data_IF_444407511128
#
_entry.id   IF_444407511128
#
_cell.length_a   1.000
_cell.length_b   1.000
_cell.length_c   1.000
_cell.angle_alpha   90.00
_cell.angle_beta   90.00
_cell.angle_gamma   90.00
#
_symmetry.space_group_name_H-M   'P 1'
#
loop_
_entity.id
_entity.type
_entity.pdbx_description
1 polymer ?
2 water ?
#
# COMPACT_ATOMS: atom_id res chain seq x y z
N UNK A 64 -6.67 -38.69 10.14
CA UNK A 64 -5.75 -38.95 11.23
C UNK A 64 -5.66 -37.75 12.16
N UNK A 65 -4.91 -36.74 11.74
CA UNK A 65 -4.81 -35.50 12.50
C UNK A 65 -6.00 -34.61 12.19
N UNK A 66 -6.19 -33.57 12.99
CA UNK A 66 -7.36 -32.70 12.85
C UNK A 66 -7.02 -31.29 12.43
N UNK A 67 -5.81 -30.84 12.78
CA UNK A 67 -5.39 -29.50 12.45
C UNK A 67 -5.64 -28.51 13.57
N UNK A 68 -5.33 -28.94 14.79
CA UNK A 68 -5.49 -28.11 15.97
C UNK A 68 -4.20 -28.10 16.78
N UNK A 69 -4.04 -27.09 17.62
CA UNK A 69 -2.84 -26.99 18.43
C UNK A 69 -3.15 -26.83 19.91
N UNK A 70 -2.83 -27.86 20.68
CA UNK A 70 -3.04 -27.84 22.12
C UNK A 70 -1.99 -26.98 22.80
N UNK A 71 -2.47 -26.05 23.62
CA UNK A 71 -1.59 -25.23 24.44
C UNK A 71 -2.13 -25.20 25.86
N UNK A 72 -1.24 -25.37 26.83
CA UNK A 72 -1.64 -25.26 28.22
C UNK A 72 -1.77 -23.79 28.60
N UNK A 73 -2.94 -23.41 29.09
CA UNK A 73 -3.34 -22.01 29.30
C UNK A 73 -2.35 -21.16 30.11
N UNK A 74 -1.30 -21.80 30.63
CA UNK A 74 -0.31 -21.10 31.43
C UNK A 74 0.94 -20.83 30.58
N UNK A 75 0.91 -21.25 29.33
CA UNK A 75 2.02 -21.01 28.41
C UNK A 75 1.62 -20.08 27.29
N UNK A 76 0.37 -19.60 27.38
CA UNK A 76 -0.16 -18.61 26.45
C UNK A 76 0.82 -17.46 26.27
N UNK A 77 1.34 -16.96 27.38
CA UNK A 77 2.33 -15.89 27.38
C UNK A 77 3.58 -16.30 26.61
N UNK A 78 4.14 -17.46 26.94
CA UNK A 78 5.36 -17.92 26.29
C UNK A 78 5.13 -18.17 24.81
N UNK A 79 3.92 -18.61 24.48
CA UNK A 79 3.55 -18.84 23.09
C UNK A 79 3.62 -17.53 22.31
N UNK A 80 2.95 -16.51 22.86
CA UNK A 80 2.99 -15.19 22.23
C UNK A 80 4.43 -14.70 22.14
N UNK A 81 5.22 -14.97 23.18
CA UNK A 81 6.59 -14.51 23.24
C UNK A 81 7.44 -15.11 22.13
N UNK A 82 7.36 -16.43 21.97
CA UNK A 82 8.23 -17.12 21.02
C UNK A 82 7.64 -17.29 19.62
N UNK A 83 6.42 -16.80 19.41
CA UNK A 83 5.83 -16.84 18.08
C UNK A 83 5.65 -15.44 17.49
N UNK A 84 5.57 -14.44 18.36
CA UNK A 84 5.36 -13.08 17.90
C UNK A 84 6.51 -12.13 18.26
N UNK A 85 6.63 -11.79 19.54
CA UNK A 85 7.66 -10.86 19.99
C UNK A 85 9.05 -11.34 19.58
N UNK A 86 9.43 -12.51 20.10
CA UNK A 86 10.68 -13.13 19.69
C UNK A 86 10.39 -14.11 18.56
N UNK A 87 10.89 -13.79 17.37
CA UNK A 87 10.73 -14.67 16.23
C UNK A 87 11.70 -14.33 15.11
N UNK A 88 12.65 -15.23 14.87
CA UNK A 88 13.50 -15.14 13.70
C UNK A 88 12.62 -15.45 12.50
N UNK A 89 12.21 -14.41 11.75
CA UNK A 89 11.18 -14.59 10.72
C UNK A 89 11.72 -15.24 9.46
N UNK A 90 13.00 -15.60 9.47
CA UNK A 90 13.64 -16.16 8.30
C UNK A 90 14.20 -17.55 8.57
N UNK A 91 13.31 -18.53 8.72
CA UNK A 91 13.71 -19.92 8.77
C UNK A 91 13.96 -20.39 7.35
N UNK A 92 13.05 -21.20 6.83
CA UNK A 92 13.11 -21.64 5.44
C UNK A 92 11.72 -22.07 4.97
N UNK A 93 11.08 -22.91 5.77
CA UNK A 93 9.70 -23.29 5.55
C UNK A 93 8.83 -22.04 5.51
N UNK A 94 9.13 -21.11 6.41
CA UNK A 94 8.44 -19.83 6.47
C UNK A 94 8.74 -18.98 5.23
N UNK A 95 9.94 -19.14 4.67
CA UNK A 95 10.26 -18.47 3.41
C UNK A 95 9.39 -19.02 2.30
N UNK A 96 9.16 -20.33 2.32
CA UNK A 96 8.26 -20.95 1.35
C UNK A 96 6.81 -20.58 1.66
N UNK A 97 6.41 -20.76 2.92
CA UNK A 97 5.09 -20.32 3.36
C UNK A 97 5.16 -19.35 4.55
N UNK A 98 5.10 -18.05 4.25
CA UNK A 98 4.98 -17.02 5.28
C UNK A 98 3.50 -16.79 5.58
N UNK A 99 3.19 -16.36 6.79
CA UNK A 99 1.81 -16.28 7.21
C UNK A 99 1.46 -17.56 7.93
N UNK A 100 2.41 -18.49 7.90
CA UNK A 100 2.32 -19.73 8.67
C UNK A 100 2.08 -19.51 10.17
N UNK A 101 2.78 -18.53 10.79
CA UNK A 101 2.45 -18.25 12.19
C UNK A 101 0.99 -17.93 12.42
N UNK A 102 0.36 -17.27 11.45
CA UNK A 102 -1.07 -16.99 11.53
C UNK A 102 -1.87 -18.29 11.59
N UNK A 103 -1.44 -19.26 10.79
CA UNK A 103 -2.09 -20.57 10.75
C UNK A 103 -1.93 -21.30 12.07
N UNK A 104 -0.72 -21.24 12.61
CA UNK A 104 -0.42 -21.79 13.92
C UNK A 104 -1.36 -21.22 14.96
N UNK A 105 -1.46 -19.89 14.96
CA UNK A 105 -2.33 -19.17 15.88
C UNK A 105 -3.76 -19.65 15.77
N UNK A 106 -4.28 -19.72 14.54
CA UNK A 106 -5.65 -20.16 14.35
C UNK A 106 -5.88 -21.62 14.71
N UNK A 107 -4.81 -22.42 14.69
CA UNK A 107 -4.93 -23.80 15.11
C UNK A 107 -5.08 -23.86 16.63
N UNK A 108 -4.34 -22.99 17.31
CA UNK A 108 -4.51 -22.85 18.75
C UNK A 108 -5.93 -22.37 19.06
N UNK A 109 -6.39 -21.41 18.26
CA UNK A 109 -7.73 -20.85 18.41
C UNK A 109 -8.78 -21.92 18.23
N UNK A 110 -8.59 -22.77 17.24
CA UNK A 110 -9.52 -23.84 16.94
C UNK A 110 -9.56 -24.81 18.11
N UNK A 111 -8.40 -25.03 18.73
CA UNK A 111 -8.32 -25.85 19.94
C UNK A 111 -9.14 -25.26 21.07
N UNK A 112 -8.95 -23.97 21.34
CA UNK A 112 -9.70 -23.31 22.41
C UNK A 112 -11.20 -23.30 22.12
N UNK A 113 -11.54 -23.19 20.84
CA UNK A 113 -12.94 -23.16 20.42
C UNK A 113 -13.59 -24.53 20.60
N UNK A 114 -12.81 -25.58 20.40
CA UNK A 114 -13.30 -26.94 20.54
C UNK A 114 -13.67 -27.28 21.99
N UNK A 115 -13.31 -26.40 22.92
CA UNK A 115 -13.48 -26.68 24.34
C UNK A 115 -14.58 -25.86 25.00
N UNK A 116 -15.11 -24.89 24.27
CA UNK A 116 -16.15 -23.98 24.78
C UNK A 116 -15.71 -23.02 25.89
N UNK A 117 -14.54 -23.28 26.48
CA UNK A 117 -13.98 -22.40 27.49
C UNK A 117 -13.75 -21.03 26.88
N UNK A 118 -14.80 -20.20 26.90
CA UNK A 118 -14.78 -18.90 26.25
C UNK A 118 -13.67 -17.97 26.77
N UNK A 119 -13.44 -17.99 28.08
CA UNK A 119 -12.41 -17.15 28.67
C UNK A 119 -11.04 -17.43 28.08
N UNK A 120 -10.77 -18.69 27.78
CA UNK A 120 -9.51 -19.09 27.16
C UNK A 120 -9.40 -18.51 25.77
N UNK A 121 -10.52 -18.51 25.05
CA UNK A 121 -10.57 -18.00 23.68
C UNK A 121 -10.31 -16.50 23.68
N UNK A 122 -11.08 -15.77 24.48
CA UNK A 122 -10.94 -14.32 24.56
C UNK A 122 -9.54 -13.93 25.03
N UNK A 123 -9.03 -14.63 26.04
CA UNK A 123 -7.70 -14.37 26.56
C UNK A 123 -6.66 -14.61 25.47
N UNK A 124 -6.89 -15.63 24.66
CA UNK A 124 -6.01 -15.93 23.54
C UNK A 124 -6.00 -14.80 22.53
N UNK A 125 -7.18 -14.40 22.07
CA UNK A 125 -7.31 -13.36 21.05
C UNK A 125 -6.70 -12.05 21.52
N UNK A 126 -6.94 -11.70 22.79
CA UNK A 126 -6.42 -10.47 23.35
C UNK A 126 -4.91 -10.52 23.50
N UNK A 127 -4.40 -11.65 23.97
CA UNK A 127 -2.95 -11.81 24.12
C UNK A 127 -2.28 -11.67 22.76
N UNK A 128 -2.89 -12.25 21.74
CA UNK A 128 -2.36 -12.17 20.38
C UNK A 128 -2.35 -10.74 19.88
N UNK A 129 -3.52 -10.13 19.81
CA UNK A 129 -3.66 -8.76 19.30
C UNK A 129 -2.75 -7.77 20.02
N UNK A 130 -2.64 -7.94 21.34
CA UNK A 130 -1.73 -7.10 22.10
C UNK A 130 -0.29 -7.41 21.76
N UNK A 131 0.00 -8.69 21.53
CA UNK A 131 1.33 -9.12 21.13
C UNK A 131 1.74 -8.55 19.79
N UNK A 132 0.76 -8.41 18.90
CA UNK A 132 1.00 -7.85 17.58
C UNK A 132 1.26 -6.36 17.74
N UNK A 133 0.28 -5.65 18.32
CA UNK A 133 0.41 -4.23 18.60
C UNK A 133 1.78 -3.90 19.17
N UNK A 134 2.17 -4.66 20.18
CA UNK A 134 3.47 -4.50 20.80
C UNK A 134 4.60 -4.74 19.80
N UNK A 135 4.59 -5.91 19.16
CA UNK A 135 5.70 -6.31 18.31
C UNK A 135 5.96 -5.33 17.15
N UNK A 136 4.91 -4.69 16.65
CA UNK A 136 5.13 -3.64 15.66
C UNK A 136 5.62 -2.36 16.35
N UNK A 137 5.01 -2.04 17.50
CA UNK A 137 5.44 -0.87 18.27
C UNK A 137 6.93 -0.88 18.58
N UNK A 138 7.53 -2.07 18.58
CA UNK A 138 8.96 -2.16 18.83
C UNK A 138 9.77 -1.88 17.57
N UNK A 139 9.17 -2.15 16.42
CA UNK A 139 9.87 -1.99 15.14
C UNK A 139 9.13 -1.05 14.20
N UNK A 140 9.08 0.23 14.55
CA UNK A 140 8.46 1.21 13.68
C UNK A 140 9.44 1.72 12.62
N UNK A 141 10.67 1.21 12.65
CA UNK A 141 11.66 1.61 11.66
C UNK A 141 12.21 0.39 10.94
N UNK A 142 11.48 -0.72 11.04
CA UNK A 142 11.87 -1.96 10.39
C UNK A 142 10.82 -2.34 9.34
N UNK A 143 11.02 -1.86 8.11
CA UNK A 143 10.13 -2.10 6.99
C UNK A 143 9.85 -3.58 6.79
N UNK A 144 10.91 -4.37 6.89
CA UNK A 144 10.84 -5.81 6.70
C UNK A 144 9.87 -6.45 7.70
N UNK A 145 10.10 -6.17 8.98
CA UNK A 145 9.28 -6.71 10.05
C UNK A 145 7.83 -6.28 9.91
N UNK A 146 7.62 -4.99 9.67
CA UNK A 146 6.28 -4.44 9.47
C UNK A 146 5.56 -5.17 8.33
N UNK A 147 6.31 -5.51 7.30
CA UNK A 147 5.76 -6.25 6.18
C UNK A 147 5.35 -7.65 6.61
N UNK A 148 6.24 -8.31 7.34
CA UNK A 148 5.98 -9.66 7.84
C UNK A 148 4.73 -9.74 8.71
N UNK A 149 4.53 -8.73 9.54
CA UNK A 149 3.39 -8.75 10.47
C UNK A 149 2.09 -8.21 9.88
N UNK A 150 2.20 -7.29 8.92
CA UNK A 150 1.01 -6.89 8.17
C UNK A 150 0.52 -8.12 7.43
N UNK A 151 1.47 -8.82 6.80
CA UNK A 151 1.17 -10.05 6.09
C UNK A 151 0.49 -11.06 7.00
N UNK A 152 1.18 -11.44 8.07
CA UNK A 152 0.68 -12.45 8.98
C UNK A 152 -0.67 -12.08 9.60
N UNK A 153 -0.86 -10.79 9.87
CA UNK A 153 -2.13 -10.31 10.39
C UNK A 153 -3.23 -10.52 9.37
N UNK A 154 -3.00 -10.10 8.13
CA UNK A 154 -3.99 -10.28 7.08
C UNK A 154 -4.30 -11.75 6.84
N UNK A 155 -3.28 -12.59 6.96
CA UNK A 155 -3.44 -14.03 6.83
C UNK A 155 -4.33 -14.57 7.93
N UNK A 156 -4.07 -14.15 9.16
CA UNK A 156 -4.84 -14.61 10.31
C UNK A 156 -6.30 -14.19 10.21
N UNK A 157 -6.53 -12.96 9.76
CA UNK A 157 -7.88 -12.48 9.54
C UNK A 157 -8.57 -13.31 8.47
N UNK A 158 -7.85 -13.58 7.39
CA UNK A 158 -8.40 -14.39 6.31
C UNK A 158 -8.67 -15.82 6.74
N UNK A 159 -7.94 -16.30 7.74
CA UNK A 159 -8.20 -17.61 8.30
C UNK A 159 -9.47 -17.55 9.13
N UNK A 160 -9.62 -16.46 9.88
CA UNK A 160 -10.82 -16.24 10.68
C UNK A 160 -12.06 -16.19 9.81
N UNK A 161 -11.92 -15.62 8.61
CA UNK A 161 -13.02 -15.56 7.67
C UNK A 161 -13.25 -16.91 7.02
N UNK A 162 -12.16 -17.54 6.58
CA UNK A 162 -12.21 -18.79 5.83
C UNK A 162 -12.88 -19.91 6.60
N UNK A 163 -12.53 -20.03 7.89
CA UNK A 163 -13.07 -21.08 8.72
C UNK A 163 -14.07 -20.53 9.73
N UNK A 164 -14.65 -19.38 9.40
CA UNK A 164 -15.69 -18.77 10.22
C UNK A 164 -16.91 -19.66 10.26
N UNK A 165 -17.14 -20.39 9.18
CA UNK A 165 -18.32 -21.22 9.04
C UNK A 165 -19.38 -20.50 8.23
N UNK A 166 -19.12 -19.22 7.95
CA UNK A 166 -20.06 -18.41 7.19
C UNK A 166 -20.09 -18.83 5.73
N UNK A 167 -21.31 -19.06 5.24
CA UNK A 167 -21.57 -19.48 3.86
C UNK A 167 -20.79 -18.70 2.81
N UNK A 168 -20.63 -17.39 3.06
CA UNK A 168 -19.96 -16.49 2.14
C UNK A 168 -18.51 -16.90 1.83
N UNK A 169 -17.81 -17.41 2.84
CA UNK A 169 -16.38 -17.68 2.71
C UNK A 169 -16.04 -19.12 2.35
N UNK A 170 -17.05 -19.99 2.32
CA UNK A 170 -16.80 -21.40 1.99
C UNK A 170 -16.88 -21.64 0.49
N UNK A 171 -16.78 -20.57 -0.28
CA UNK A 171 -16.87 -20.64 -1.74
C UNK A 171 -15.73 -21.47 -2.32
N UNK A 172 -14.51 -21.02 -2.07
CA UNK A 172 -13.33 -21.69 -2.61
C UNK A 172 -12.65 -22.57 -1.56
N UNK A 173 -13.41 -23.44 -0.92
CA UNK A 173 -12.86 -24.32 0.10
C UNK A 173 -12.84 -25.79 -0.31
N UNK A 174 -11.74 -26.46 -0.02
CA UNK A 174 -11.65 -27.90 -0.18
C UNK A 174 -12.68 -28.53 0.74
N UNK A 175 -13.25 -29.68 0.33
CA UNK A 175 -14.18 -30.38 1.21
C UNK A 175 -13.50 -30.75 2.53
N UNK A 176 -12.18 -30.91 2.46
CA UNK A 176 -11.38 -31.21 3.64
C UNK A 176 -11.11 -29.91 4.41
N UNK A 177 -11.26 -28.77 3.74
CA UNK A 177 -11.10 -27.48 4.39
C UNK A 177 -12.38 -27.05 5.10
N UNK A 178 -13.52 -27.41 4.51
CA UNK A 178 -14.82 -27.16 5.13
C UNK A 178 -15.05 -28.07 6.33
N UNK A 179 -14.04 -28.86 6.66
CA UNK A 179 -14.10 -29.80 7.77
C UNK A 179 -13.47 -29.19 9.02
N UNK A 180 -12.75 -28.08 8.83
CA UNK A 180 -12.02 -27.44 9.93
C UNK A 180 -12.51 -26.05 10.29
N UNK A 181 -13.80 -25.80 10.10
CA UNK A 181 -14.38 -24.52 10.48
C UNK A 181 -14.53 -24.47 12.00
N UNK A 182 -14.64 -23.27 12.55
CA UNK A 182 -14.91 -23.12 13.98
C UNK A 182 -16.29 -23.66 14.28
N UNK A 183 -16.41 -24.38 15.38
CA UNK A 183 -17.60 -25.17 15.64
C UNK A 183 -18.54 -24.58 16.69
N UNK A 184 -18.09 -23.55 17.40
CA UNK A 184 -18.89 -23.03 18.52
C UNK A 184 -19.15 -21.53 18.52
N UNK A 185 -18.09 -20.73 18.42
CA UNK A 185 -18.22 -19.29 18.67
C UNK A 185 -18.29 -18.45 17.40
N UNK A 186 -18.93 -17.29 17.51
CA UNK A 186 -18.95 -16.31 16.45
C UNK A 186 -17.91 -15.25 16.78
N UNK A 187 -16.97 -15.02 15.86
CA UNK A 187 -15.85 -14.14 16.13
C UNK A 187 -15.81 -12.96 15.17
N UNK A 188 -16.97 -12.58 14.67
CA UNK A 188 -17.10 -11.52 13.68
C UNK A 188 -16.57 -10.18 14.21
N UNK A 189 -16.93 -9.87 15.44
CA UNK A 189 -16.49 -8.64 16.09
C UNK A 189 -14.97 -8.63 16.18
N UNK A 190 -14.40 -9.76 16.59
CA UNK A 190 -12.96 -9.91 16.64
C UNK A 190 -12.32 -9.76 15.26
N UNK A 191 -12.99 -10.30 14.24
CA UNK A 191 -12.49 -10.16 12.87
C UNK A 191 -12.44 -8.69 12.48
N UNK A 192 -13.46 -7.94 12.88
CA UNK A 192 -13.50 -6.50 12.63
C UNK A 192 -12.35 -5.77 13.32
N UNK A 193 -12.16 -6.07 14.60
CA UNK A 193 -11.07 -5.49 15.38
C UNK A 193 -9.74 -5.74 14.67
N UNK A 194 -9.54 -6.99 14.26
CA UNK A 194 -8.34 -7.39 13.55
C UNK A 194 -8.15 -6.62 12.26
N UNK A 195 -9.25 -6.41 11.54
CA UNK A 195 -9.21 -5.62 10.31
C UNK A 195 -8.71 -4.23 10.66
N UNK A 196 -9.17 -3.70 11.78
CA UNK A 196 -8.80 -2.37 12.21
C UNK A 196 -7.29 -2.25 12.50
N UNK A 197 -6.79 -3.11 13.37
CA UNK A 197 -5.36 -3.09 13.68
C UNK A 197 -4.53 -3.31 12.40
N UNK A 198 -5.03 -4.16 11.52
CA UNK A 198 -4.38 -4.39 10.24
C UNK A 198 -4.27 -3.09 9.45
N UNK A 199 -5.34 -2.30 9.47
CA UNK A 199 -5.32 -0.98 8.82
C UNK A 199 -4.25 -0.11 9.44
N UNK A 200 -4.15 -0.16 10.77
CA UNK A 200 -3.14 0.63 11.47
C UNK A 200 -1.72 0.23 11.06
N UNK A 201 -1.47 -1.06 10.95
CA UNK A 201 -0.16 -1.56 10.56
C UNK A 201 0.17 -1.15 9.13
N UNK A 202 -0.80 -1.33 8.23
CA UNK A 202 -0.63 -0.94 6.84
C UNK A 202 -0.25 0.54 6.74
N UNK A 203 -1.00 1.39 7.44
CA UNK A 203 -0.69 2.81 7.48
C UNK A 203 0.70 3.06 7.99
N UNK A 204 1.15 2.24 8.94
CA UNK A 204 2.49 2.39 9.48
C UNK A 204 3.59 2.03 8.47
N UNK A 205 3.37 0.96 7.72
CA UNK A 205 4.41 0.46 6.83
C UNK A 205 4.46 1.24 5.51
N UNK A 206 3.33 1.85 5.16
CA UNK A 206 3.31 2.78 4.02
C UNK A 206 4.22 3.97 4.31
N UNK A 207 4.09 4.51 5.52
CA UNK A 207 4.83 5.68 5.96
C UNK A 207 6.33 5.51 5.79
N UNK A 208 6.82 4.32 6.08
CA UNK A 208 8.26 4.04 6.03
C UNK A 208 8.80 4.09 4.61
N UNK A 209 8.09 3.45 3.69
CA UNK A 209 8.45 3.48 2.28
C UNK A 209 8.46 4.92 1.80
N UNK A 210 7.34 5.61 2.05
CA UNK A 210 7.18 6.99 1.62
C UNK A 210 8.30 7.89 2.14
N UNK A 211 8.67 7.65 3.38
CA UNK A 211 9.73 8.41 4.03
C UNK A 211 11.08 8.08 3.43
N UNK A 212 11.26 6.84 2.97
CA UNK A 212 12.52 6.43 2.37
C UNK A 212 12.66 6.80 0.90
N UNK A 213 11.56 7.24 0.27
CA UNK A 213 11.63 7.57 -1.14
C UNK A 213 11.39 9.06 -1.44
N UNK A 214 10.77 9.76 -0.49
CA UNK A 214 10.47 11.18 -0.66
C UNK A 214 11.66 12.08 -1.02
N UNK A 215 12.82 11.90 -0.36
CA UNK A 215 13.94 12.77 -0.73
C UNK A 215 14.54 12.45 -2.10
N UNK A 216 14.03 11.42 -2.76
CA UNK A 216 14.59 10.98 -4.03
C UNK A 216 13.73 11.45 -5.20
N UNK A 217 12.43 11.59 -4.94
CA UNK A 217 11.46 11.96 -5.97
C UNK A 217 11.91 13.16 -6.80
N UNK A 218 11.94 14.33 -6.15
CA UNK A 218 12.33 15.57 -6.83
C UNK A 218 13.70 15.55 -7.52
N UNK A 219 14.76 15.12 -6.81
CA UNK A 219 16.08 15.17 -7.46
C UNK A 219 16.20 14.28 -8.71
N UNK A 220 15.31 13.31 -8.85
CA UNK A 220 15.35 12.42 -9.99
C UNK A 220 14.28 12.72 -11.02
N UNK A 221 13.11 13.08 -10.54
CA UNK A 221 11.97 13.34 -11.42
C UNK A 221 12.13 14.63 -12.21
N UNK A 222 12.89 15.58 -11.66
CA UNK A 222 13.02 16.86 -12.34
C UNK A 222 14.33 17.65 -12.11
N UNK A 223 14.92 17.55 -10.92
CA UNK A 223 16.18 18.27 -10.68
C UNK A 223 17.26 17.76 -11.62
N UNK A 224 17.25 16.45 -11.85
CA UNK A 224 18.12 15.83 -12.85
C UNK A 224 17.61 16.18 -14.24
N UNK A 225 18.44 16.88 -15.02
CA UNK A 225 18.03 17.28 -16.37
C UNK A 225 18.48 16.27 -17.43
N UNK A 226 17.52 15.53 -17.95
CA UNK A 226 17.78 14.58 -19.02
C UNK A 226 18.14 15.36 -20.27
N UNK A 227 17.19 16.16 -20.73
CA UNK A 227 17.34 16.98 -21.93
C UNK A 227 18.44 18.02 -21.72
N UNK A 228 19.69 17.55 -21.81
CA UNK A 228 20.85 18.41 -21.60
C UNK A 228 21.01 19.42 -22.73
N UNK A 250 24.29 12.89 -6.73
CA UNK A 250 23.89 12.73 -8.11
C UNK A 250 22.92 11.60 -8.30
N UNK A 251 21.63 11.89 -8.14
CA UNK A 251 20.59 10.88 -8.28
C UNK A 251 19.83 11.09 -9.60
N UNK A 252 19.07 10.08 -10.00
CA UNK A 252 18.35 10.13 -11.27
C UNK A 252 17.00 9.43 -11.19
N UNK A 253 16.24 9.51 -12.28
CA UNK A 253 14.89 8.94 -12.32
C UNK A 253 14.91 7.42 -12.16
N UNK A 254 16.01 6.81 -12.56
CA UNK A 254 16.15 5.36 -12.46
C UNK A 254 16.09 4.93 -11.01
N UNK A 255 16.78 5.67 -10.15
CA UNK A 255 16.87 5.39 -8.73
C UNK A 255 15.50 5.25 -8.10
N UNK A 256 14.58 6.07 -8.56
CA UNK A 256 13.18 6.00 -8.13
C UNK A 256 12.63 4.61 -8.37
N UNK A 257 12.78 4.13 -9.60
CA UNK A 257 12.26 2.82 -9.98
C UNK A 257 13.01 1.71 -9.27
N UNK A 258 14.26 1.97 -8.92
CA UNK A 258 15.05 0.99 -8.20
C UNK A 258 14.51 0.80 -6.78
N UNK A 259 14.15 1.92 -6.14
CA UNK A 259 13.53 1.87 -4.83
C UNK A 259 12.13 1.26 -4.90
N UNK A 260 11.39 1.60 -5.95
CA UNK A 260 10.06 1.03 -6.16
C UNK A 260 10.18 -0.49 -6.27
N UNK A 261 11.28 -0.92 -6.89
CA UNK A 261 11.56 -2.34 -7.06
C UNK A 261 11.89 -2.97 -5.72
N UNK A 262 12.69 -2.28 -4.91
CA UNK A 262 13.03 -2.74 -3.58
C UNK A 262 11.76 -2.96 -2.76
N UNK A 263 10.87 -1.99 -2.80
CA UNK A 263 9.61 -2.08 -2.06
C UNK A 263 8.75 -3.24 -2.56
N UNK A 264 8.59 -3.33 -3.88
CA UNK A 264 7.76 -4.37 -4.49
C UNK A 264 8.26 -5.76 -4.12
N UNK A 265 9.55 -5.99 -4.31
CA UNK A 265 10.16 -7.28 -3.97
C UNK A 265 9.98 -7.60 -2.49
N UNK A 266 10.29 -6.62 -1.64
CA UNK A 266 10.18 -6.82 -0.20
C UNK A 266 8.77 -7.19 0.20
N UNK A 267 7.79 -6.58 -0.45
CA UNK A 267 6.39 -6.91 -0.21
C UNK A 267 6.08 -8.33 -0.65
N UNK A 268 6.50 -8.68 -1.86
CA UNK A 268 6.19 -9.97 -2.43
C UNK A 268 6.82 -11.13 -1.67
N UNK A 269 8.02 -10.92 -1.15
CA UNK A 269 8.76 -11.96 -0.45
C UNK A 269 8.21 -12.22 0.95
N UNK A 270 7.24 -11.40 1.36
CA UNK A 270 6.62 -11.55 2.67
C UNK A 270 5.17 -12.03 2.58
N UNK A 271 4.86 -12.83 1.56
CA UNK A 271 3.54 -13.40 1.41
C UNK A 271 2.41 -12.39 1.33
N UNK A 272 2.76 -11.15 1.06
CA UNK A 272 1.77 -10.07 1.00
C UNK A 272 0.92 -10.23 -0.25
N UNK A 273 -0.38 -10.40 -0.04
CA UNK A 273 -1.35 -10.60 -1.11
C UNK A 273 -1.20 -9.59 -2.24
N UNK A 274 -1.28 -10.05 -3.50
CA UNK A 274 -1.10 -9.23 -4.70
C UNK A 274 -1.90 -7.93 -4.68
N UNK A 275 -3.19 -8.00 -4.37
CA UNK A 275 -4.05 -6.82 -4.35
C UNK A 275 -3.57 -5.79 -3.33
N UNK A 276 -3.05 -6.28 -2.21
CA UNK A 276 -2.54 -5.41 -1.16
C UNK A 276 -1.31 -4.66 -1.68
N UNK A 277 -0.42 -5.41 -2.31
CA UNK A 277 0.78 -4.86 -2.91
C UNK A 277 0.41 -3.82 -3.97
N UNK A 278 -0.70 -4.07 -4.65
CA UNK A 278 -1.21 -3.17 -5.67
C UNK A 278 -1.64 -1.85 -5.06
N UNK A 279 -2.42 -1.92 -3.97
CA UNK A 279 -2.87 -0.71 -3.31
C UNK A 279 -1.68 0.07 -2.75
N UNK A 280 -0.68 -0.65 -2.26
CA UNK A 280 0.53 -0.02 -1.77
C UNK A 280 1.22 0.75 -2.91
N UNK A 281 1.44 0.07 -4.02
CA UNK A 281 2.06 0.67 -5.20
C UNK A 281 1.30 1.91 -5.64
N UNK A 282 -0.02 1.82 -5.62
CA UNK A 282 -0.89 2.95 -5.92
C UNK A 282 -0.55 4.13 -5.01
N UNK A 283 -0.46 3.85 -3.72
CA UNK A 283 -0.08 4.88 -2.75
C UNK A 283 1.27 5.52 -3.10
N UNK A 284 2.24 4.69 -3.44
CA UNK A 284 3.56 5.18 -3.85
C UNK A 284 3.49 6.11 -5.05
N UNK A 285 2.73 5.70 -6.07
CA UNK A 285 2.56 6.51 -7.26
C UNK A 285 1.95 7.86 -6.91
N UNK A 286 0.92 7.83 -6.07
CA UNK A 286 0.33 9.07 -5.59
C UNK A 286 1.40 9.96 -4.99
N UNK A 287 2.23 9.37 -4.13
CA UNK A 287 3.28 10.14 -3.48
C UNK A 287 4.23 10.79 -4.49
N UNK A 288 4.64 10.02 -5.49
CA UNK A 288 5.54 10.53 -6.51
C UNK A 288 4.94 11.74 -7.21
N UNK A 289 3.75 11.55 -7.77
CA UNK A 289 3.05 12.62 -8.45
C UNK A 289 2.83 13.83 -7.57
N UNK A 290 2.60 13.58 -6.29
CA UNK A 290 2.31 14.64 -5.33
C UNK A 290 3.53 15.49 -5.05
N UNK A 291 4.64 14.85 -4.70
CA UNK A 291 5.87 15.56 -4.41
C UNK A 291 6.31 16.35 -5.63
N UNK A 292 6.21 15.70 -6.79
CA UNK A 292 6.56 16.36 -8.05
C UNK A 292 5.74 17.63 -8.28
N UNK A 293 4.42 17.46 -8.33
CA UNK A 293 3.50 18.57 -8.55
C UNK A 293 3.69 19.69 -7.53
N UNK A 294 3.93 19.31 -6.27
CA UNK A 294 4.14 20.28 -5.22
C UNK A 294 5.40 21.10 -5.49
N UNK A 295 6.47 20.42 -5.86
CA UNK A 295 7.70 21.11 -6.19
C UNK A 295 7.49 22.05 -7.37
N UNK A 296 6.57 21.68 -8.27
CA UNK A 296 6.18 22.59 -9.33
C UNK A 296 5.49 23.82 -8.77
N UNK A 297 4.55 23.59 -7.87
CA UNK A 297 3.76 24.67 -7.26
C UNK A 297 4.64 25.60 -6.44
N UNK A 298 5.81 25.13 -6.05
CA UNK A 298 6.75 25.95 -5.32
C UNK A 298 7.70 26.67 -6.26
N UNK A 299 8.63 25.90 -6.82
CA UNK A 299 9.74 26.49 -7.58
C UNK A 299 9.32 27.01 -8.96
N UNK A 300 9.52 28.31 -9.16
CA UNK A 300 9.24 28.95 -10.44
C UNK A 300 10.19 28.46 -11.53
N UNK A 301 11.42 28.16 -11.14
CA UNK A 301 12.44 27.67 -12.08
C UNK A 301 12.25 26.21 -12.43
N UNK A 302 10.99 25.77 -12.49
CA UNK A 302 10.68 24.39 -12.86
C UNK A 302 9.51 24.34 -13.82
N UNK A 303 8.83 25.47 -13.98
CA UNK A 303 7.67 25.54 -14.87
C UNK A 303 8.06 25.96 -16.27
N UNK A 304 8.43 24.98 -17.09
CA UNK A 304 8.81 25.23 -18.47
C UNK A 304 8.29 24.11 -19.36
N UNK A 305 8.24 24.37 -20.66
CA UNK A 305 7.82 23.36 -21.63
C UNK A 305 8.75 22.17 -21.59
N UNK A 306 10.04 22.45 -21.59
CA UNK A 306 11.09 21.45 -21.49
C UNK A 306 10.86 20.51 -20.32
N UNK A 307 10.64 21.10 -19.15
CA UNK A 307 10.41 20.35 -17.92
C UNK A 307 9.15 19.51 -18.03
N UNK A 308 8.14 20.05 -18.69
CA UNK A 308 6.88 19.35 -18.88
C UNK A 308 7.07 18.08 -19.70
N UNK A 309 7.75 18.21 -20.83
CA UNK A 309 8.02 17.08 -21.69
C UNK A 309 8.86 16.04 -20.96
N UNK A 310 9.85 16.51 -20.22
CA UNK A 310 10.67 15.66 -19.38
C UNK A 310 9.81 14.84 -18.42
N UNK A 311 8.85 15.51 -17.79
CA UNK A 311 7.96 14.86 -16.84
C UNK A 311 7.10 13.80 -17.50
N UNK A 312 6.46 14.15 -18.61
CA UNK A 312 5.65 13.20 -19.37
C UNK A 312 6.46 11.95 -19.71
N UNK A 313 7.73 12.17 -20.07
CA UNK A 313 8.63 11.08 -20.36
C UNK A 313 8.81 10.17 -19.15
N UNK A 314 9.11 10.78 -18.01
CA UNK A 314 9.27 10.01 -16.78
C UNK A 314 8.00 9.23 -16.41
N UNK A 315 6.86 9.81 -16.76
CA UNK A 315 5.58 9.15 -16.53
C UNK A 315 5.50 7.89 -17.37
N UNK A 316 5.85 8.01 -18.65
CA UNK A 316 5.89 6.83 -19.52
C UNK A 316 6.85 5.78 -18.98
N UNK A 317 7.97 6.25 -18.43
CA UNK A 317 8.94 5.39 -17.77
C UNK A 317 8.28 4.60 -16.64
N UNK A 318 7.45 5.29 -15.86
CA UNK A 318 6.74 4.66 -14.75
C UNK A 318 5.70 3.63 -15.23
N UNK A 319 4.97 3.99 -16.28
CA UNK A 319 4.01 3.07 -16.88
C UNK A 319 4.75 1.81 -17.32
N UNK A 320 5.97 2.00 -17.81
CA UNK A 320 6.79 0.89 -18.22
C UNK A 320 7.24 0.06 -17.03
N UNK A 321 7.47 0.72 -15.89
CA UNK A 321 7.80 0.01 -14.67
C UNK A 321 6.64 -0.89 -14.25
N UNK A 322 5.43 -0.39 -14.45
CA UNK A 322 4.25 -1.20 -14.17
C UNK A 322 4.17 -2.39 -15.11
N UNK A 323 4.31 -2.11 -16.41
CA UNK A 323 4.26 -3.14 -17.43
C UNK A 323 5.24 -4.26 -17.13
N UNK A 324 6.46 -3.87 -16.76
CA UNK A 324 7.52 -4.81 -16.42
C UNK A 324 7.13 -5.67 -15.23
N UNK A 325 6.49 -5.06 -14.24
CA UNK A 325 6.05 -5.78 -13.05
C UNK A 325 4.66 -6.38 -13.27
N UNK A 326 4.19 -6.31 -14.51
CA UNK A 326 2.89 -6.86 -14.89
C UNK A 326 1.70 -6.29 -14.12
N UNK A 327 1.80 -5.02 -13.74
CA UNK A 327 0.72 -4.37 -13.03
C UNK A 327 -0.13 -3.56 -14.01
N UNK A 328 -1.39 -3.33 -13.67
CA UNK A 328 -2.31 -2.63 -14.55
C UNK A 328 -1.88 -1.20 -14.84
N UNK A 329 -2.22 -0.72 -16.03
CA UNK A 329 -1.96 0.66 -16.41
C UNK A 329 -2.99 1.58 -15.74
N UNK A 330 -4.07 0.98 -15.25
CA UNK A 330 -5.17 1.73 -14.64
C UNK A 330 -4.73 2.55 -13.42
N UNK A 331 -3.88 1.95 -12.59
CA UNK A 331 -3.43 2.62 -11.38
C UNK A 331 -2.56 3.84 -11.73
N UNK A 332 -1.83 3.74 -12.83
CA UNK A 332 -0.99 4.83 -13.31
C UNK A 332 -1.85 6.01 -13.74
N UNK A 333 -3.01 5.70 -14.32
CA UNK A 333 -3.99 6.73 -14.63
C UNK A 333 -4.44 7.36 -13.32
N UNK A 334 -5.03 6.54 -12.46
CA UNK A 334 -5.63 7.04 -11.23
C UNK A 334 -4.60 7.44 -10.17
N UNK A 335 -3.40 7.79 -10.61
CA UNK A 335 -2.42 8.40 -9.71
C UNK A 335 -1.67 9.54 -10.38
N UNK A 336 -1.32 9.35 -11.65
CA UNK A 336 -0.49 10.34 -12.33
C UNK A 336 -1.28 11.29 -13.24
N UNK A 337 -2.56 11.01 -13.45
CA UNK A 337 -3.36 11.84 -14.35
C UNK A 337 -3.29 13.36 -14.10
N UNK A 338 -3.30 13.80 -12.83
CA UNK A 338 -3.12 15.24 -12.61
C UNK A 338 -1.76 15.76 -13.08
N UNK A 339 -0.70 14.98 -12.85
CA UNK A 339 0.64 15.41 -13.21
C UNK A 339 0.82 15.44 -14.73
N UNK A 340 0.09 14.58 -15.42
CA UNK A 340 0.09 14.56 -16.88
C UNK A 340 -0.44 15.88 -17.41
N UNK A 341 -1.60 16.28 -16.90
CA UNK A 341 -2.24 17.53 -17.32
C UNK A 341 -1.37 18.72 -16.93
N UNK A 342 -0.62 18.57 -15.85
CA UNK A 342 0.31 19.60 -15.43
C UNK A 342 1.44 19.74 -16.43
N UNK A 343 2.01 18.60 -16.81
CA UNK A 343 3.11 18.58 -17.78
C UNK A 343 2.61 19.00 -19.16
N UNK A 344 1.45 18.49 -19.54
CA UNK A 344 0.80 18.86 -20.80
C UNK A 344 0.60 20.36 -20.87
N UNK A 345 0.20 20.94 -19.74
CA UNK A 345 -0.04 22.38 -19.66
C UNK A 345 1.22 23.18 -19.97
N UNK A 346 2.35 22.72 -19.43
CA UNK A 346 3.61 23.43 -19.57
C UNK A 346 4.05 23.60 -21.03
N UNK A 347 3.77 22.60 -21.85
CA UNK A 347 4.23 22.60 -23.24
C UNK A 347 3.33 23.45 -24.13
N UNK A 348 2.03 23.20 -24.02
CA UNK A 348 1.01 23.82 -24.89
C UNK A 348 1.18 25.32 -25.00
N UNK A 349 1.09 25.82 -26.23
CA UNK A 349 1.12 27.24 -26.50
C UNK A 349 0.05 27.94 -25.67
N UNK A 350 0.41 29.08 -25.09
CA UNK A 350 -0.51 29.79 -24.20
C UNK A 350 -0.72 31.21 -24.69
N UNK A 351 -1.33 31.35 -25.87
CA UNK A 351 -1.50 32.67 -26.49
C UNK A 351 -2.92 32.93 -26.97
N UNK A 352 -3.37 32.14 -27.94
CA UNK A 352 -4.62 32.42 -28.63
C UNK A 352 -5.88 32.01 -27.87
N UNK A 353 -6.95 32.76 -28.12
CA UNK A 353 -8.28 32.40 -27.63
C UNK A 353 -8.72 31.09 -28.27
N UNK A 354 -8.06 30.02 -27.88
CA UNK A 354 -8.26 28.70 -28.47
C UNK A 354 -7.38 27.76 -27.69
N UNK A 355 -6.17 28.24 -27.39
CA UNK A 355 -5.30 27.56 -26.46
C UNK A 355 -6.02 27.46 -25.15
N UNK A 356 -6.54 28.60 -24.70
CA UNK A 356 -7.27 28.71 -23.44
C UNK A 356 -8.38 27.68 -23.36
N UNK A 357 -9.17 27.58 -24.43
CA UNK A 357 -10.26 26.62 -24.50
C UNK A 357 -9.74 25.20 -24.34
N UNK A 358 -8.55 24.94 -24.88
CA UNK A 358 -7.94 23.61 -24.77
C UNK A 358 -7.47 23.34 -23.35
N UNK A 359 -6.98 24.38 -22.69
CA UNK A 359 -6.58 24.27 -21.29
C UNK A 359 -7.79 23.90 -20.47
N UNK A 360 -8.93 24.50 -20.82
CA UNK A 360 -10.19 24.20 -20.16
C UNK A 360 -10.62 22.75 -20.39
N UNK A 361 -10.70 22.35 -21.66
CA UNK A 361 -11.20 21.04 -22.01
C UNK A 361 -10.31 19.90 -21.53
N UNK A 362 -9.00 20.13 -21.48
CA UNK A 362 -8.07 19.04 -21.17
C UNK A 362 -7.69 18.92 -19.69
N UNK A 363 -7.33 20.03 -19.06
CA UNK A 363 -7.01 20.01 -17.64
C UNK A 363 -8.26 19.73 -16.83
N UNK A 364 -8.66 18.46 -16.77
CA UNK A 364 -9.92 18.10 -16.14
C UNK A 364 -9.71 17.52 -14.75
N UNK A 365 -8.47 17.14 -14.44
CA UNK A 365 -8.14 16.59 -13.13
C UNK A 365 -7.26 17.56 -12.34
N UNK A 366 -7.50 18.85 -12.52
CA UNK A 366 -6.78 19.88 -11.80
C UNK A 366 -7.72 20.97 -11.31
N UNK A 367 -7.42 21.51 -10.13
CA UNK A 367 -8.18 22.64 -9.61
C UNK A 367 -7.70 23.90 -10.31
N UNK A 368 -8.63 24.84 -10.51
CA UNK A 368 -8.32 26.09 -11.18
C UNK A 368 -7.17 26.82 -10.49
N UNK A 369 -7.10 26.65 -9.17
CA UNK A 369 -6.04 27.24 -8.37
C UNK A 369 -4.69 26.74 -8.85
N UNK A 370 -4.60 25.43 -9.07
CA UNK A 370 -3.36 24.81 -9.54
C UNK A 370 -2.98 25.30 -10.93
N UNK A 371 -3.96 25.28 -11.82
CA UNK A 371 -3.77 25.72 -13.20
C UNK A 371 -3.23 27.14 -13.23
N UNK A 372 -3.93 28.04 -12.53
CA UNK A 372 -3.52 29.44 -12.47
C UNK A 372 -2.14 29.58 -11.85
N UNK A 373 -1.86 28.78 -10.82
CA UNK A 373 -0.56 28.81 -10.18
C UNK A 373 0.54 28.51 -11.18
N UNK A 374 0.31 27.51 -12.02
CA UNK A 374 1.26 27.15 -13.06
C UNK A 374 1.40 28.27 -14.08
N UNK A 375 0.28 28.77 -14.57
CA UNK A 375 0.28 29.81 -15.60
C UNK A 375 0.97 31.09 -15.14
N UNK A 376 0.92 31.35 -13.83
CA UNK A 376 1.62 32.52 -13.29
C UNK A 376 3.09 32.23 -13.06
N UNK A 377 3.38 31.02 -12.59
CA UNK A 377 4.76 30.65 -12.31
C UNK A 377 5.48 30.11 -13.54
N UNK A 378 4.81 30.17 -14.69
CA UNK A 378 5.38 29.68 -15.94
C UNK A 378 6.45 30.63 -16.46
N UNK A 379 7.71 30.18 -16.42
CA UNK A 379 8.81 30.95 -16.95
C UNK A 379 9.54 30.12 -18.01
N UNK A 380 9.66 30.67 -19.22
CA UNK A 380 10.33 29.99 -20.33
C UNK A 380 11.84 30.19 -20.28
N UNK A 381 12.58 29.18 -20.74
CA UNK A 381 14.03 29.27 -20.84
C UNK A 381 14.49 29.19 -22.28
N UNK A 382 13.61 28.70 -23.16
CA UNK A 382 13.93 28.59 -24.57
C UNK A 382 13.25 29.68 -25.40
N UNK A 383 13.58 29.74 -26.68
CA UNK A 383 13.12 30.82 -27.53
C UNK A 383 11.85 30.48 -28.31
N UNK A 384 11.57 29.20 -28.47
CA UNK A 384 10.39 28.78 -29.22
C UNK A 384 9.11 28.91 -28.40
N UNK A 385 9.27 28.93 -27.08
CA UNK A 385 8.13 29.10 -26.18
C UNK A 385 7.93 30.57 -25.81
N UNK A 386 6.76 31.11 -26.14
CA UNK A 386 6.44 32.49 -25.83
C UNK A 386 5.79 32.61 -24.46
N UNK A 387 6.15 33.66 -23.73
CA UNK A 387 5.68 33.85 -22.36
C UNK A 387 4.18 34.14 -22.29
N UNK A 388 3.59 33.82 -21.13
CA UNK A 388 2.17 34.00 -20.91
C UNK A 388 1.86 35.36 -20.32
N UNK A 389 0.94 36.08 -20.95
CA UNK A 389 0.56 37.41 -20.51
C UNK A 389 -0.55 37.36 -19.47
N UNK A 390 -0.55 38.29 -18.51
CA UNK A 390 -1.58 38.42 -17.48
C UNK A 390 -2.99 38.40 -18.09
N UNK A 391 -3.15 39.01 -19.26
CA UNK A 391 -4.43 39.03 -19.95
C UNK A 391 -4.91 37.62 -20.26
N UNK A 392 -4.00 36.79 -20.76
CA UNK A 392 -4.31 35.40 -21.08
C UNK A 392 -4.72 34.65 -19.83
N UNK A 393 -3.99 34.88 -18.75
CA UNK A 393 -4.28 34.26 -17.46
C UNK A 393 -5.69 34.61 -17.02
N UNK A 394 -6.04 35.89 -17.18
CA UNK A 394 -7.38 36.35 -16.83
C UNK A 394 -8.45 35.70 -17.70
N UNK A 395 -8.15 35.55 -18.99
CA UNK A 395 -9.06 34.88 -19.90
C UNK A 395 -9.33 33.45 -19.46
N UNK A 396 -8.26 32.73 -19.15
CA UNK A 396 -8.37 31.34 -18.71
C UNK A 396 -9.14 31.22 -17.41
N UNK A 397 -8.82 32.08 -16.45
CA UNK A 397 -9.51 32.07 -15.17
C UNK A 397 -10.99 32.38 -15.35
N UNK A 398 -11.29 33.23 -16.33
CA UNK A 398 -12.68 33.56 -16.63
C UNK A 398 -13.38 32.34 -17.23
N UNK A 399 -12.64 31.57 -18.02
CA UNK A 399 -13.18 30.37 -18.64
C UNK A 399 -13.38 29.25 -17.62
N UNK A 400 -12.62 29.33 -16.52
CA UNK A 400 -12.69 28.32 -15.47
C UNK A 400 -13.86 28.54 -14.52
N UNK A 401 -14.60 29.61 -14.74
CA UNK A 401 -15.73 29.94 -13.89
C UNK A 401 -16.85 28.91 -14.01
N UNK A 402 -16.93 28.25 -15.16
CA UNK A 402 -17.98 27.27 -15.39
C UNK A 402 -17.71 25.99 -14.60
N UNK A 403 -16.49 25.83 -14.10
CA UNK A 403 -16.13 24.68 -13.29
C UNK A 403 -15.91 25.11 -11.84
N UNK A 404 -16.83 24.71 -10.97
CA UNK A 404 -16.82 25.14 -9.57
C UNK A 404 -15.49 24.81 -8.87
N UNK A 405 -15.09 23.55 -8.95
CA UNK A 405 -13.78 23.09 -8.49
C UNK A 405 -13.58 22.99 -6.98
N UNK A 406 -12.32 23.12 -6.57
CA UNK A 406 -11.90 23.02 -5.18
C UNK A 406 -10.84 24.07 -4.87
N UNK A 407 -10.58 24.28 -3.58
CA UNK A 407 -9.62 25.29 -3.15
C UNK A 407 -8.23 24.70 -3.00
N UNK A 408 -8.05 23.46 -3.43
CA UNK A 408 -6.78 22.76 -3.24
C UNK A 408 -5.69 23.18 -4.23
N UNK A 409 -4.52 23.47 -3.71
CA UNK A 409 -3.34 23.69 -4.54
C UNK A 409 -2.39 22.52 -4.35
N UNK A 410 -1.72 22.50 -3.20
CA UNK A 410 -0.75 21.44 -2.90
C UNK A 410 -1.43 20.10 -2.68
N UNK A 411 -0.66 19.03 -2.80
CA UNK A 411 -1.15 17.70 -2.48
C UNK A 411 -0.34 17.17 -1.30
N UNK A 412 -0.99 17.04 -0.15
CA UNK A 412 -0.31 16.67 1.07
C UNK A 412 0.22 15.24 1.01
N UNK A 413 1.48 15.06 1.41
CA UNK A 413 2.15 13.76 1.32
C UNK A 413 1.63 12.74 2.32
N UNK A 414 0.67 13.15 3.15
CA UNK A 414 0.14 12.26 4.18
C UNK A 414 -1.26 11.79 3.85
N UNK A 415 -1.69 12.01 2.61
CA UNK A 415 -2.96 11.48 2.16
C UNK A 415 -2.83 9.96 2.01
N UNK A 416 -3.90 9.26 2.35
CA UNK A 416 -3.90 7.80 2.27
C UNK A 416 -5.14 7.31 1.54
N UNK A 417 -4.96 6.28 0.73
CA UNK A 417 -6.07 5.68 0.00
C UNK A 417 -6.86 4.77 0.91
N UNK A 418 -8.11 4.50 0.52
CA UNK A 418 -8.92 3.54 1.25
C UNK A 418 -8.37 2.14 1.03
N UNK A 419 -7.67 1.62 2.03
CA UNK A 419 -7.14 0.27 1.94
C UNK A 419 -8.25 -0.75 2.16
N UNK A 420 -8.26 -1.77 1.31
CA UNK A 420 -9.23 -2.84 1.42
C UNK A 420 -8.49 -4.14 1.62
N UNK A 421 -9.00 -4.98 2.51
CA UNK A 421 -8.43 -6.30 2.73
C UNK A 421 -9.35 -7.37 2.17
N UNK A 422 -9.16 -7.71 0.88
CA UNK A 422 -10.02 -8.69 0.22
C UNK A 422 -9.76 -10.07 0.75
N UNK A 423 -10.83 -10.82 1.00
CA UNK A 423 -10.68 -12.19 1.49
C UNK A 423 -10.08 -13.09 0.43
N UNK A 424 -8.90 -13.63 0.73
CA UNK A 424 -8.26 -14.60 -0.14
C UNK A 424 -8.06 -15.89 0.65
N UNK A 425 -8.63 -16.99 0.16
CA UNK A 425 -8.55 -18.30 0.83
C UNK A 425 -7.12 -18.78 0.96
N UNK A 426 -6.90 -19.74 1.87
CA UNK A 426 -5.61 -20.35 2.04
C UNK A 426 -5.60 -21.74 1.42
N UNK A 427 -4.56 -22.04 0.63
CA UNK A 427 -4.45 -23.34 -0.03
C UNK A 427 -4.03 -24.42 0.95
N UNK A 428 -3.48 -24.02 2.08
CA UNK A 428 -2.88 -24.96 3.02
C UNK A 428 -3.91 -25.65 3.90
N UNK A 429 -3.75 -26.96 4.07
CA UNK A 429 -4.62 -27.73 4.93
C UNK A 429 -4.05 -27.77 6.34
N UNK A 430 -4.86 -27.38 7.32
CA UNK A 430 -4.42 -27.31 8.71
C UNK A 430 -3.99 -28.68 9.23
N UNK A 431 -4.58 -29.73 8.67
CA UNK A 431 -4.35 -31.09 9.14
C UNK A 431 -2.91 -31.51 8.93
N UNK A 432 -2.24 -30.88 7.97
CA UNK A 432 -0.90 -31.29 7.62
C UNK A 432 0.14 -30.25 8.01
N UNK A 433 -0.28 -29.25 8.79
CA UNK A 433 0.65 -28.22 9.24
C UNK A 433 1.48 -28.70 10.43
N UNK A 434 2.78 -28.49 10.34
CA UNK A 434 3.70 -28.87 11.40
C UNK A 434 4.61 -27.71 11.78
N UNK A 435 5.06 -27.69 13.03
CA UNK A 435 5.89 -26.60 13.53
C UNK A 435 7.37 -26.89 13.33
N UNK A 436 8.10 -25.96 12.71
CA UNK A 436 9.55 -26.07 12.66
C UNK A 436 10.13 -25.88 14.06
N UNK A 437 11.16 -26.64 14.39
CA UNK A 437 11.81 -26.55 15.70
C UNK A 437 12.38 -25.16 15.94
N UNK A 438 12.58 -24.41 14.86
CA UNK A 438 13.10 -23.04 14.94
C UNK A 438 12.07 -22.06 15.51
N UNK A 439 10.87 -22.57 15.80
CA UNK A 439 9.81 -21.73 16.35
C UNK A 439 9.69 -21.87 17.87
N UNK A 440 10.44 -22.82 18.42
CA UNK A 440 10.48 -23.06 19.86
C UNK A 440 9.09 -23.31 20.44
N UNK A 441 8.36 -24.26 19.87
CA UNK A 441 6.99 -24.51 20.31
C UNK A 441 6.75 -25.99 20.62
N UNK A 442 7.76 -26.64 21.17
CA UNK A 442 7.66 -28.07 21.47
C UNK A 442 6.60 -28.37 22.50
N UNK A 443 6.24 -27.37 23.29
CA UNK A 443 5.24 -27.54 24.33
C UNK A 443 3.81 -27.49 23.78
N UNK A 444 3.70 -27.53 22.45
CA UNK A 444 2.39 -27.61 21.79
C UNK A 444 2.14 -29.04 21.35
N UNK A 445 1.02 -29.27 20.69
CA UNK A 445 0.66 -30.62 20.27
C UNK A 445 -0.37 -30.60 19.15
N UNK A 446 -0.07 -31.28 18.04
CA UNK A 446 -1.02 -31.39 16.94
C UNK A 446 -2.16 -32.30 17.35
N UNK A 447 -3.39 -31.88 17.08
CA UNK A 447 -4.54 -32.74 17.30
C UNK A 447 -5.13 -33.19 15.98
#
# INVERSE_FOLDING_TARGET
MHHHHHHSSGVDLGTENLYFQSMDLEEELDMKDRVIKKLQDQVKTLSKTIGKANDVHSSSGPKEYLGMLQYKREDEAKLIQNLILDLKPRGVVVNMIPGLPAHILFMCVRYADSLNDANMLKSLMNSTINGIKQVVKEHLEDFEMLSFWLSNTCHFLNCLKQYSGEEEFMKHNSPQQNKNCLNNFDLSEYRQILSDVAIRIYHQFIIIMEKNIQPIIVPGMLEYESLQGISGLKPTGFRKRSSSIDDTDGYTMTSVLQQLSYFYTTMCQNGLDPELVRQAVKQLFFLIGAVTLNSLFLRKDMCSCRKGMQIRCNISYLEEWLKDKNLQNSLAKETLEPLSQAAWLLQVKKTTDSDAKEIYERCTSLSAVQIIKILNSYTPIDDFEKRVTPSFVRKVQALLNSREDSSQLMLDTKYLFQVTFPFTPSPHALEMIQIPSSFKLGFLNRL
#
